data_IF_588234092560
#
_entry.id   IF_588234092560
#
_cell.length_a   1.000
_cell.length_b   1.000
_cell.length_c   1.000
_cell.angle_alpha   90.00
_cell.angle_beta   90.00
_cell.angle_gamma   90.00
#
_symmetry.space_group_name_H-M   'P 1'
#
loop_
_entity.id
_entity.type
_entity.pdbx_description
1 polymer ?
#
# COMPACT_ATOMS: atom_id res chain seq x y z
N UNK A 1 32.35 -42.19 -48.71
CA UNK A 1 32.17 -43.51 -49.00
C UNK A 1 32.16 -44.46 -47.87
N UNK A 2 30.86 -45.47 -47.74
CA UNK A 2 30.69 -45.80 -46.30
C UNK A 2 31.19 -46.78 -46.04
N UNK A 3 31.83 -47.39 -44.93
CA UNK A 3 32.25 -48.99 -44.49
C UNK A 3 31.72 -49.56 -43.57
N UNK A 4 30.58 -50.08 -43.86
CA UNK A 4 29.78 -50.93 -42.78
C UNK A 4 30.63 -52.02 -42.14
N UNK A 5 30.30 -52.23 -40.90
CA UNK A 5 31.00 -53.40 -40.27
C UNK A 5 30.17 -53.70 -38.91
N UNK A 6 28.94 -53.61 -38.38
CA UNK A 6 28.83 -54.71 -37.33
C UNK A 6 28.95 -56.32 -37.66
N UNK A 7 30.00 -56.97 -36.65
CA UNK A 7 28.73 -57.37 -36.01
C UNK A 7 28.88 -58.41 -34.76
N UNK A 8 28.18 -58.10 -33.35
CA UNK A 8 27.98 -59.24 -32.59
C UNK A 8 29.39 -59.54 -31.90
N UNK A 9 29.01 -60.05 -30.38
CA UNK A 9 27.98 -60.11 -29.47
C UNK A 9 28.27 -60.81 -28.06
N UNK A 10 27.62 -61.06 -26.86
CA UNK A 10 28.24 -61.75 -26.10
C UNK A 10 29.29 -60.47 -24.57
N UNK A 11 28.60 -60.57 -23.41
CA UNK A 11 27.71 -61.74 -22.85
C UNK A 11 27.26 -60.38 -21.57
N UNK A 12 26.36 -61.58 -20.74
CA UNK A 12 25.83 -61.84 -19.65
C UNK A 12 25.03 -60.18 -19.06
N UNK A 13 23.42 -60.44 -19.11
CA UNK A 13 23.18 -59.89 -17.62
C UNK A 13 23.41 -60.72 -16.23
N UNK A 14 24.07 -60.14 -15.38
CA UNK A 14 24.00 -60.49 -14.03
C UNK A 14 24.12 -59.15 -13.20
N UNK A 15 23.60 -58.72 -12.27
CA UNK A 15 23.51 -58.02 -11.47
C UNK A 15 22.29 -57.18 -10.84
N UNK A 16 21.55 -57.35 -9.88
CA UNK A 16 20.83 -56.65 -8.97
C UNK A 16 21.13 -55.47 -8.36
N UNK A 17 20.26 -55.08 -8.16
CA UNK A 17 20.76 -53.77 -6.89
C UNK A 17 21.76 -52.56 -7.34
N UNK A 18 21.01 -51.33 -7.68
CA UNK A 18 21.48 -49.91 -6.93
C UNK A 18 20.84 -48.52 -7.75
N UNK A 19 19.72 -48.37 -6.98
CA UNK A 19 19.52 -46.71 -7.23
C UNK A 19 18.17 -46.27 -8.05
N UNK A 20 17.47 -46.60 -7.16
CA UNK A 20 15.66 -46.06 -6.84
C UNK A 20 15.97 -44.69 -7.00
N UNK A 21 16.48 -44.20 -8.56
CA UNK A 21 16.79 -42.59 -8.42
C UNK A 21 15.97 -41.87 -8.85
N UNK A 22 14.61 -41.63 -7.96
CA UNK A 22 13.58 -40.21 -8.33
C UNK A 22 13.53 -40.38 -6.45
N UNK A 23 13.62 -39.18 -5.67
CA UNK A 23 12.73 -38.00 -6.48
C UNK A 23 13.39 -36.31 -5.77
N UNK A 24 13.51 -35.77 -6.02
CA UNK A 24 14.27 -34.26 -5.50
C UNK A 24 13.79 -33.01 -6.34
N UNK A 25 13.17 -32.90 -7.72
CA UNK A 25 12.98 -31.53 -8.09
C UNK A 25 11.92 -30.96 -8.35
N UNK A 26 10.90 -31.67 -7.87
CA UNK A 26 9.40 -30.61 -8.28
C UNK A 26 8.64 -30.03 -6.79
N UNK A 27 9.66 -29.17 -6.67
CA UNK A 27 9.00 -28.27 -5.26
C UNK A 27 9.78 -27.28 -5.43
N UNK A 28 9.36 -26.00 -4.96
CA UNK A 28 9.31 -24.28 -4.72
C UNK A 28 9.83 -23.80 -6.13
N UNK A 29 8.25 -23.36 -6.50
CA UNK A 29 8.47 -21.99 -7.59
C UNK A 29 7.29 -21.37 -7.89
N UNK A 30 6.15 -20.96 -6.28
CA UNK A 30 5.51 -20.47 -6.43
C UNK A 30 5.75 -19.36 -5.35
N UNK A 31 6.39 -18.29 -5.89
CA UNK A 31 6.67 -17.28 -4.73
C UNK A 31 5.30 -16.38 -5.33
N UNK A 32 4.78 -16.65 -4.13
CA UNK A 32 3.65 -15.25 -3.85
C UNK A 32 4.05 -14.00 -3.49
N UNK A 33 4.05 -13.24 -3.95
CA UNK A 33 4.06 -11.82 -3.71
C UNK A 33 3.80 -11.64 -2.94
N UNK A 34 3.92 -11.60 -1.18
CA UNK A 34 3.73 -11.26 0.11
C UNK A 34 3.51 -9.67 -0.60
N UNK A 35 2.30 -9.05 -0.52
CA UNK A 35 1.96 -7.74 -0.31
C UNK A 35 1.83 -7.53 1.03
N UNK A 36 2.91 -6.52 1.53
CA UNK A 36 2.36 -5.60 2.76
C UNK A 36 1.12 -5.01 2.76
N UNK A 37 -0.05 -5.39 3.39
CA UNK A 37 -1.23 -4.81 3.89
C UNK A 37 -0.64 -3.59 4.56
N UNK A 38 -0.72 -2.41 4.19
CA UNK A 38 -0.88 -0.74 4.82
C UNK A 38 -2.40 -1.62 5.45
N UNK A 39 -2.16 -1.68 6.85
CA UNK A 39 -2.93 -1.55 7.90
C UNK A 39 -3.58 -0.56 8.06
N UNK A 40 -5.46 -0.78 7.76
CA UNK A 40 -6.07 0.52 7.91
C UNK A 40 -5.80 1.04 8.99
N UNK A 41 -5.81 2.70 9.29
CA UNK A 41 -5.71 3.21 10.28
C UNK A 41 -6.79 2.83 11.85
N UNK A 42 -8.15 2.24 10.89
CA UNK A 42 -9.26 2.11 11.79
C UNK A 42 -9.75 0.74 11.64
N UNK A 43 -9.54 -0.51 12.54
CA UNK A 43 -9.78 -1.78 12.03
C UNK A 43 -11.30 -1.82 11.35
N UNK A 44 -11.09 -2.11 10.38
CA UNK A 44 -12.95 -2.83 9.72
C UNK A 44 -13.19 -1.62 9.14
N UNK A 45 -12.81 -0.47 8.62
CA UNK A 45 -13.14 0.89 8.07
C UNK A 45 -12.91 0.52 6.76
N UNK A 46 -13.93 0.89 5.66
CA UNK A 46 -13.61 1.16 4.56
C UNK A 46 -12.87 2.55 4.12
N UNK A 47 -11.87 3.28 3.74
CA UNK A 47 -12.03 4.43 2.87
C UNK A 47 -12.42 5.07 1.71
N UNK A 48 -12.68 6.08 1.51
CA UNK A 48 -12.86 6.84 0.48
C UNK A 48 -11.84 7.38 -0.19
N UNK A 49 -11.80 6.60 -1.54
CA UNK A 49 -10.32 7.09 -2.09
C UNK A 49 -10.48 8.24 -2.61
N UNK A 50 -11.17 8.94 -2.69
CA UNK A 50 -11.18 10.41 -3.38
C UNK A 50 -10.64 11.07 -1.77
N UNK A 51 -10.44 10.98 -0.47
CA UNK A 51 -9.90 11.63 -0.15
C UNK A 51 -8.62 11.44 -0.21
N UNK A 52 -7.74 12.21 0.01
CA UNK A 52 -6.18 12.10 0.11
C UNK A 52 -5.90 11.74 1.22
N UNK A 53 -4.70 10.69 1.18
CA UNK A 53 -3.97 10.16 2.56
C UNK A 53 -2.71 11.44 2.90
N UNK A 54 -2.94 11.78 4.21
CA UNK A 54 -1.68 12.14 4.84
C UNK A 54 -0.30 12.23 3.66
N UNK A 55 0.26 11.02 3.45
CA UNK A 55 1.30 9.96 3.26
C UNK A 55 1.31 10.78 1.47
N UNK A 56 0.48 10.79 0.91
CA UNK A 56 -0.02 11.43 -0.33
C UNK A 56 0.29 12.75 -0.37
N UNK A 57 -0.45 13.33 0.39
CA UNK A 57 0.23 14.84 0.34
C UNK A 57 1.55 15.67 1.16
N UNK A 58 1.55 14.85 2.04
CA UNK A 58 2.97 15.45 2.92
C UNK A 58 4.43 14.47 2.56
N UNK A 59 4.26 13.42 1.25
CA UNK A 59 5.40 12.63 1.14
C UNK A 59 5.92 11.38 2.41
N UNK A 60 5.72 11.75 3.40
CA UNK A 60 6.13 10.62 4.31
C UNK A 60 4.81 10.27 5.21
N UNK A 61 4.91 8.83 6.18
CA UNK A 61 4.07 8.61 7.07
C UNK A 61 3.60 9.57 8.24
N UNK A 62 2.62 9.49 8.78
CA UNK A 62 2.28 9.96 10.16
C UNK A 62 3.19 9.05 11.64
N UNK A 63 3.92 10.09 11.99
CA UNK A 63 4.68 9.82 12.94
C UNK A 63 6.19 10.23 12.79
N UNK A 64 6.26 9.87 11.11
CA UNK A 64 7.30 9.81 10.96
C UNK A 64 8.79 11.24 11.25
N UNK A 65 8.11 12.08 10.63
CA UNK A 65 8.24 13.31 11.11
C UNK A 65 7.37 14.27 11.55
N UNK A 66 8.21 15.66 11.96
CA UNK A 66 7.57 16.54 12.54
C UNK A 66 6.73 17.59 11.47
N UNK A 67 5.43 17.78 11.09
CA UNK A 67 5.14 18.48 10.17
C UNK A 67 4.55 20.08 10.55
N UNK A 68 5.52 20.57 9.08
CA UNK A 68 5.12 22.20 9.87
C UNK A 68 3.84 22.27 9.07
N UNK A 69 3.62 23.87 10.00
CA UNK A 69 2.52 24.53 9.66
C UNK A 69 1.76 24.74 8.63
N UNK A 70 2.66 25.03 7.48
CA UNK A 70 2.59 25.17 6.15
C UNK A 70 1.51 24.06 5.73
N UNK A 71 2.10 22.85 5.68
CA UNK A 71 1.65 21.86 5.06
C UNK A 71 0.84 20.88 5.91
N UNK A 72 0.61 21.39 7.22
CA UNK A 72 -0.55 21.02 7.64
C UNK A 72 -1.59 21.48 7.36
N UNK A 73 -1.62 23.11 6.86
CA UNK A 73 -2.57 23.62 6.79
C UNK A 73 -3.54 23.63 5.14
N UNK A 74 -2.42 23.07 4.66
CA UNK A 74 -2.26 23.08 2.71
C UNK A 74 -3.11 21.26 3.17
N UNK A 75 -2.77 20.59 3.69
CA UNK A 75 -3.33 19.65 3.98
C UNK A 75 -4.85 19.39 4.72
N UNK A 76 -5.49 20.43 5.13
CA UNK A 76 -6.76 20.79 5.79
C UNK A 76 -7.26 21.37 4.54
N UNK A 77 -6.36 22.41 3.97
CA UNK A 77 -7.67 23.10 2.81
C UNK A 77 -7.73 22.07 1.04
N UNK A 78 -6.99 20.78 1.40
CA UNK A 78 -7.16 19.71 0.40
C UNK A 78 -8.11 18.42 0.96
N UNK A 79 -8.22 18.36 2.18
CA UNK A 79 -8.88 17.19 3.05
C UNK A 79 -10.34 18.46 2.78
N UNK A 80 -11.01 19.71 2.90
CA UNK A 80 -11.74 20.50 2.63
C UNK A 80 -12.67 20.47 1.05
N UNK A 81 -11.60 20.61 0.28
CA UNK A 81 -11.88 20.37 -1.11
C UNK A 81 -12.12 19.01 -1.69
N UNK A 82 -11.60 17.77 -1.63
CA UNK A 82 -11.52 16.65 -1.37
C UNK A 82 -12.76 15.93 -0.93
N UNK A 83 -14.20 16.33 0.22
CA UNK A 83 -15.05 15.40 0.51
C UNK A 83 -15.84 17.11 1.35
N UNK A 84 -17.08 16.62 1.21
CA UNK A 84 -18.35 17.42 1.67
C UNK A 84 -18.46 17.40 3.32
N UNK A 85 -17.36 16.73 4.05
CA UNK A 85 -17.34 16.68 5.08
C UNK A 85 -16.33 17.08 6.20
N UNK A 86 -16.00 18.25 5.60
CA UNK A 86 -14.74 19.05 6.16
C UNK A 86 -15.01 20.24 5.94
N UNK A 87 -14.96 21.26 6.74
CA UNK A 87 -14.70 22.61 6.25
C UNK A 87 -14.15 23.51 7.08
N UNK A 88 -13.20 23.83 6.86
CA UNK A 88 -12.09 25.01 7.07
C UNK A 88 -12.56 26.04 7.03
N UNK A 89 -12.22 26.89 8.43
CA UNK A 89 -12.55 28.42 8.54
C UNK A 89 -11.06 29.07 9.19
N UNK A 90 -10.72 30.04 8.59
CA UNK A 90 -10.00 31.09 9.06
C UNK A 90 -10.28 31.70 10.27
N UNK A 91 -10.12 31.65 11.83
CA UNK A 91 -10.55 32.89 12.71
C UNK A 91 -9.43 33.85 13.16
N UNK A 92 -8.49 33.59 12.57
CA UNK A 92 -7.35 35.19 12.70
C UNK A 92 -6.51 34.55 12.17
N UNK A 93 -5.33 35.56 13.24
CA UNK A 93 -3.86 35.19 13.02
C UNK A 93 -2.96 35.36 14.42
N UNK A 94 -1.96 34.45 14.43
CA UNK A 94 -1.22 34.50 15.27
C UNK A 94 -0.30 35.72 15.19
N UNK A 95 0.31 36.35 16.32
CA UNK A 95 1.52 37.30 16.54
C UNK A 95 2.72 37.40 15.39
N UNK A 96 2.61 35.99 14.64
CA UNK A 96 4.18 35.69 13.85
C UNK A 96 3.02 35.84 12.46
N UNK A 97 2.08 35.93 12.24
CA UNK A 97 1.28 36.62 11.39
C UNK A 97 0.78 35.16 10.29
N UNK A 98 1.21 34.00 11.40
CA UNK A 98 0.64 32.74 10.53
C UNK A 98 -1.31 32.40 10.63
N UNK A 99 -1.77 31.83 9.67
CA UNK A 99 -3.38 31.76 9.61
C UNK A 99 -3.42 30.67 10.79
N UNK A 100 -4.64 31.31 11.71
CA UNK A 100 -5.12 30.09 12.60
C UNK A 100 -6.68 29.79 12.03
N UNK A 101 -6.34 28.39 12.14
CA UNK A 101 -7.83 27.56 11.11
C UNK A 101 -8.65 27.07 12.20
N UNK A 102 -9.68 26.77 12.14
CA UNK A 102 -10.72 25.56 12.17
C UNK A 102 -10.87 25.22 11.70
N UNK A 103 -11.25 23.54 12.12
CA UNK A 103 -11.39 22.71 11.00
C UNK A 103 -12.98 21.82 11.57
N UNK A 104 -13.51 22.05 10.85
CA UNK A 104 -14.84 20.94 11.21
C UNK A 104 -15.08 20.02 10.82
N UNK A 105 -15.28 19.15 11.09
CA UNK A 105 -15.64 17.21 10.74
C UNK A 105 -17.10 16.92 11.58
N UNK A 106 -17.81 16.73 10.52
CA UNK A 106 -19.00 16.44 10.14
C UNK A 106 -19.57 15.75 9.11
N UNK A 107 -21.09 15.21 9.17
CA UNK A 107 -21.88 14.87 8.45
C UNK A 107 -22.10 15.59 7.26
N UNK A 108 -22.25 15.60 6.11
CA UNK A 108 -22.10 16.29 5.07
C UNK A 108 -23.68 17.24 5.10
N UNK A 109 -24.57 17.21 5.57
CA UNK A 109 -26.05 17.64 5.99
C UNK A 109 -25.53 18.51 7.09
N UNK A 110 -24.86 18.28 8.00
CA UNK A 110 -24.78 19.66 8.98
C UNK A 110 -23.63 20.65 8.73
N UNK A 111 -22.84 19.73 8.01
CA UNK A 111 -21.72 21.42 7.22
C UNK A 111 -22.42 21.96 6.35
N UNK A 112 -23.36 21.42 5.90
CA UNK A 112 -24.33 22.37 4.74
C UNK A 112 -25.27 23.88 5.89
N UNK A 113 -25.66 23.38 7.00
CA UNK A 113 -26.44 23.70 8.23
C UNK A 113 -25.34 24.72 8.86
N UNK A 114 -23.94 24.64 8.98
CA UNK A 114 -22.67 24.74 10.07
C UNK A 114 -22.79 26.41 10.77
N UNK A 115 -23.06 27.43 9.90
CA UNK A 115 -23.17 28.68 10.17
C UNK A 115 -24.45 28.83 10.97
N UNK A 116 -25.47 27.99 10.74
CA UNK A 116 -26.72 28.01 11.88
C UNK A 116 -26.47 27.60 13.50
N UNK A 117 -24.89 26.88 13.67
CA UNK A 117 -24.71 26.42 14.80
C UNK A 117 -23.04 27.40 15.17
N UNK A 118 -22.74 28.46 14.79
CA UNK A 118 -22.16 30.04 14.94
C UNK A 118 -22.58 30.80 15.54
#
# INVERSE_FOLDING_TARGET
MKKIRNPQSAIINQGDSMGRWLPRSVLCLFALPVFAQEQPWFPGSAYDARVPAPKSVLGYEIGEYYTEHLQMTEYMRRLEAATGRVKVFRVGESNERRELLLVAVSDPANIQKIEQYR
#
